data_IF_332489382325
#
_entry.id   IF_332489382325
#
_cell.length_a   1.000
_cell.length_b   1.000
_cell.length_c   1.000
_cell.angle_alpha   90.00
_cell.angle_beta   90.00
_cell.angle_gamma   90.00
#
_symmetry.space_group_name_H-M   'P 1'
#
loop_
_entity.id
_entity.type
_entity.pdbx_description
1 polymer ?
#
# COMPACT_ATOMS: atom_id res chain seq x y z
N UNK A 1 8.68 -14.01 7.49
CA UNK A 1 8.89 -13.05 6.72
C UNK A 1 8.74 -13.17 5.14
N UNK A 2 9.51 -14.29 5.11
CA UNK A 2 10.04 -14.47 3.44
C UNK A 2 8.93 -15.06 3.02
N UNK A 3 7.64 -15.95 3.42
CA UNK A 3 7.03 -16.27 2.67
C UNK A 3 6.05 -15.61 1.67
N UNK A 4 5.88 -14.69 2.16
CA UNK A 4 4.71 -13.12 2.10
C UNK A 4 5.50 -12.95 0.56
N UNK A 5 6.65 -12.69 0.47
CA UNK A 5 7.20 -12.40 -1.05
C UNK A 5 6.80 -13.42 -1.68
N UNK A 6 7.65 -15.00 -1.54
CA UNK A 6 7.26 -15.58 -2.36
C UNK A 6 6.53 -16.31 -3.25
N UNK A 7 4.60 -15.50 -3.23
CA UNK A 7 3.52 -15.17 -3.53
C UNK A 7 3.05 -13.80 -4.08
N UNK A 8 3.45 -13.72 -5.25
CA UNK A 8 3.25 -12.33 -5.80
C UNK A 8 2.07 -11.52 -5.25
N UNK A 9 0.73 -12.54 -5.73
CA UNK A 9 -0.40 -12.13 -5.21
C UNK A 9 -0.77 -11.46 -3.66
N UNK A 10 -0.13 -12.25 -2.88
CA UNK A 10 -0.09 -12.10 -1.44
C UNK A 10 1.19 -10.56 -1.42
N UNK A 11 2.02 -10.20 -2.37
CA UNK A 11 2.65 -9.00 -1.94
C UNK A 11 1.59 -7.86 -2.82
N UNK A 12 0.75 -7.89 -3.37
CA UNK A 12 -0.34 -7.16 -4.53
C UNK A 12 -1.90 -6.87 -3.65
N UNK A 13 -2.07 -7.71 -3.25
CA UNK A 13 -2.84 -7.71 -1.86
C UNK A 13 -3.23 -6.79 -1.26
N UNK A 14 -1.57 -7.38 -0.25
CA UNK A 14 -1.67 -6.71 0.92
C UNK A 14 -1.22 -5.35 0.61
N UNK A 15 -0.66 -4.79 -0.64
CA UNK A 15 -0.23 -3.40 -1.78
C UNK A 15 -1.74 -2.71 -1.24
N UNK A 16 -2.88 -3.27 -2.86
CA UNK A 16 -4.06 -2.99 -2.18
C UNK A 16 -5.01 -2.49 -0.90
N UNK A 17 -4.83 -3.42 0.24
CA UNK A 17 -5.30 -3.05 1.62
C UNK A 17 -4.56 -1.31 2.26
N UNK A 18 -3.42 -1.56 1.75
CA UNK A 18 -2.91 -0.58 2.17
C UNK A 18 -2.85 0.64 2.04
N UNK A 19 -3.17 0.50 0.34
CA UNK A 19 -3.72 1.58 -0.82
C UNK A 19 -5.19 2.19 0.04
N UNK A 20 -5.97 0.93 0.34
CA UNK A 20 -6.90 1.30 0.80
C UNK A 20 -7.46 2.34 1.91
N UNK A 21 -6.70 1.46 2.98
CA UNK A 21 -6.31 2.00 4.28
C UNK A 21 -5.98 3.67 4.20
N UNK A 22 -4.80 3.88 3.34
CA UNK A 22 -4.27 4.98 3.26
C UNK A 22 -5.29 6.37 2.97
N UNK A 23 -6.27 5.64 1.74
CA UNK A 23 -7.68 6.49 1.82
C UNK A 23 -8.38 6.60 2.82
N UNK A 24 -8.97 5.77 3.40
CA UNK A 24 -9.54 5.84 4.77
C UNK A 24 -9.38 6.78 5.63
N UNK A 25 -8.18 6.67 5.94
CA UNK A 25 -7.39 7.40 6.60
C UNK A 25 -7.23 8.82 6.42
N UNK A 26 -7.01 9.46 4.89
CA UNK A 26 -6.97 10.90 4.40
C UNK A 26 -8.26 11.10 4.14
N UNK A 27 -9.23 10.71 4.02
CA UNK A 27 -10.63 11.07 4.34
C UNK A 27 -11.04 11.27 5.67
N UNK A 28 -10.75 10.51 6.42
CA UNK A 28 -11.04 10.25 8.18
C UNK A 28 -9.99 11.87 8.36
N UNK A 29 -8.78 11.83 8.08
CA UNK A 29 -8.35 13.33 8.58
C UNK A 29 -8.47 14.70 7.97
N UNK A 30 -8.89 14.46 6.54
CA UNK A 30 -9.56 15.55 6.19
C UNK A 30 -10.90 16.08 6.21
N UNK A 31 -11.90 15.09 7.29
CA UNK A 31 -13.29 15.16 7.30
C UNK A 31 -13.58 15.29 8.63
N UNK A 32 -12.38 14.95 9.29
CA UNK A 32 -12.82 14.78 11.29
C UNK A 32 -12.08 15.31 12.07
N UNK A 33 -10.46 15.37 11.36
CA UNK A 33 -9.74 15.64 11.95
C UNK A 33 -8.68 17.04 11.90
N UNK A 34 -9.11 17.58 10.67
CA UNK A 34 -7.97 18.54 10.21
C UNK A 34 -6.59 18.42 10.48
N UNK A 35 -6.22 17.40 10.49
CA UNK A 35 -4.48 17.48 10.90
C UNK A 35 -4.08 16.53 9.26
N UNK A 36 -2.44 16.97 10.05
CA UNK A 36 -1.60 16.73 8.43
C UNK A 36 -1.76 15.64 8.00
N UNK A 37 -2.12 15.60 6.73
CA UNK A 37 -2.32 14.62 5.16
C UNK A 37 -0.85 13.90 5.40
N UNK A 38 0.36 13.86 5.64
CA UNK A 38 1.66 13.31 5.56
C UNK A 38 1.32 12.03 6.37
N UNK A 39 1.01 11.51 6.84
CA UNK A 39 0.34 10.24 7.45
C UNK A 39 -0.18 9.17 6.67
N UNK A 40 -1.16 9.61 5.91
CA UNK A 40 -2.05 8.91 4.97
C UNK A 40 -1.57 8.82 3.58
N UNK A 41 -0.45 9.88 3.18
CA UNK A 41 0.09 10.10 2.00
C UNK A 41 0.99 8.97 2.03
N UNK A 42 2.00 9.16 2.80
CA UNK A 42 2.86 8.08 2.98
C UNK A 42 2.69 6.44 2.94
N UNK A 43 1.20 6.43 3.92
CA UNK A 43 0.79 4.70 3.54
C UNK A 43 0.17 4.61 2.27
N UNK A 44 -0.22 5.25 1.27
CA UNK A 44 -0.54 5.01 0.37
C UNK A 44 0.51 4.77 -0.84
N UNK A 45 1.57 5.63 -0.63
CA UNK A 45 3.00 5.51 -1.33
C UNK A 45 3.79 4.15 -0.92
N UNK A 46 3.32 3.60 0.24
CA UNK A 46 4.28 2.73 0.41
C UNK A 46 3.01 1.28 0.13
N UNK A 47 1.89 1.42 -0.12
CA UNK A 47 1.32 0.31 -0.91
C UNK A 47 1.07 0.29 -2.34
N UNK A 48 1.56 1.64 -3.11
CA UNK A 48 1.63 1.06 -4.32
C UNK A 48 2.83 0.41 -4.54
N UNK A 49 4.24 1.38 -3.74
CA UNK A 49 5.54 0.42 -3.74
C UNK A 49 5.35 -1.06 -3.67
N UNK A 50 4.71 -1.23 -2.94
CA UNK A 50 4.28 -2.67 -2.65
C UNK A 50 3.83 -3.32 -3.95
N UNK A 51 3.00 -2.64 -4.13
CA UNK A 51 1.91 -3.50 -5.46
C UNK A 51 3.05 -3.86 -6.82
N UNK A 52 3.97 -2.60 -6.68
CA UNK A 52 4.94 -2.74 -8.20
C UNK A 52 6.04 -3.61 -7.53
N UNK A 53 6.22 -4.02 -6.59
CA UNK A 53 7.20 -5.06 -6.45
C UNK A 53 6.62 -6.36 -6.72
N UNK A 54 5.46 -6.39 -6.13
CA UNK A 54 4.66 -7.30 -6.14
C UNK A 54 4.16 -7.94 -7.87
N UNK A 55 4.05 -6.71 -8.74
CA UNK A 55 3.77 -7.03 -9.96
C UNK A 55 5.15 -7.38 -11.02
N UNK A 56 6.34 -6.45 -10.32
CA UNK A 56 8.08 -6.79 -10.87
C UNK A 56 8.31 -7.68 -11.17
N UNK A 57 7.82 -9.01 -9.80
CA UNK A 57 7.72 -10.33 -9.54
C UNK A 57 7.04 -11.28 -10.06
N UNK A 58 5.85 -11.14 -10.16
CA UNK A 58 4.83 -11.08 -11.39
C UNK A 58 5.48 -11.62 -12.93
N UNK A 59 5.56 -10.55 -13.06
CA UNK A 59 6.41 -10.61 -14.69
C UNK A 59 7.80 -10.89 -14.68
N UNK A 60 8.74 -11.52 -13.59
CA UNK A 60 9.72 -11.91 -13.50
C UNK A 60 11.03 -10.72 -14.10
N UNK A 61 10.51 -9.39 -13.92
CA UNK A 61 11.53 -8.72 -14.18
C UNK A 61 12.92 -8.65 -13.23
N UNK A 62 12.78 -9.57 -12.14
CA UNK A 62 13.77 -9.60 -10.84
C UNK A 62 13.66 -11.19 -10.15
#
# INVERSE_FOLDING_TARGET
MTEIINSPWLAAGIGVLLCAAGVYHLHRNVYEEGRTLFAPTMTIIAGVVLIAIGSAKYFNLF
#
